data_IF_492719094259
#
_entry.id   IF_492719094259
#
_cell.length_a   1.000
_cell.length_b   1.000
_cell.length_c   1.000
_cell.angle_alpha   90.00
_cell.angle_beta   90.00
_cell.angle_gamma   90.00
#
_symmetry.space_group_name_H-M   'P 1'
#
loop_
_entity.id
_entity.type
_entity.pdbx_description
1 polymer ?
#
# COMPACT_ATOMS: atom_id res chain seq x y z
N UNK A 1 0.83 39.04 4.27
CA UNK A 1 1.83 37.66 5.12
C UNK A 1 1.20 37.26 5.84
N UNK A 2 0.11 37.95 6.86
CA UNK A 2 -0.21 37.23 7.62
C UNK A 2 -1.28 35.94 7.77
N UNK A 3 -1.94 35.64 6.54
CA UNK A 3 -2.72 34.67 6.41
C UNK A 3 -1.46 33.04 6.47
N UNK A 4 -0.21 32.97 5.53
CA UNK A 4 0.76 32.44 5.78
C UNK A 4 1.30 31.90 6.84
N UNK A 5 1.72 33.04 8.52
CA UNK A 5 1.54 33.22 9.26
C UNK A 5 1.00 32.72 10.49
N UNK A 6 -0.39 32.86 9.87
CA UNK A 6 -1.45 31.95 10.61
C UNK A 6 -1.63 30.60 10.55
N UNK A 7 -1.26 30.25 9.56
CA UNK A 7 -1.36 28.52 8.68
C UNK A 7 0.44 27.92 9.12
N UNK A 8 1.08 28.71 9.62
CA UNK A 8 2.57 28.44 9.70
C UNK A 8 2.44 27.91 11.65
N UNK A 9 1.56 28.90 11.99
CA UNK A 9 1.45 28.84 13.45
C UNK A 9 0.85 27.59 13.88
N UNK A 10 -0.59 27.42 13.01
CA UNK A 10 -1.28 26.42 13.78
C UNK A 10 -0.68 25.03 13.53
N UNK A 11 0.32 25.31 12.39
CA UNK A 11 1.41 23.35 12.13
C UNK A 11 2.43 23.47 12.98
N UNK A 12 2.80 24.78 13.68
CA UNK A 12 3.89 24.49 14.64
C UNK A 12 2.54 24.10 16.06
N UNK A 13 1.71 25.00 16.44
CA UNK A 13 0.62 24.57 17.82
C UNK A 13 0.15 23.19 18.10
N UNK A 14 -0.09 22.23 16.91
CA UNK A 14 -0.71 21.06 16.71
C UNK A 14 -0.07 20.26 16.16
N UNK A 15 1.70 20.59 16.20
CA UNK A 15 2.74 19.43 15.39
C UNK A 15 2.17 18.58 14.33
N UNK A 16 1.92 19.80 13.42
CA UNK A 16 1.40 19.16 11.98
C UNK A 16 2.95 19.34 10.74
N UNK A 17 2.57 18.14 9.96
CA UNK A 17 3.32 18.39 8.52
C UNK A 17 3.06 17.67 7.15
N UNK A 18 3.20 18.30 6.82
CA UNK A 18 2.79 18.02 5.38
C UNK A 18 3.86 16.69 4.69
N UNK A 19 3.21 15.34 4.47
CA UNK A 19 4.03 14.35 4.41
C UNK A 19 3.67 13.67 3.16
N UNK A 20 4.33 12.75 2.43
CA UNK A 20 3.93 12.36 1.20
C UNK A 20 3.69 10.91 2.32
N UNK A 21 3.06 9.54 1.81
CA UNK A 21 2.86 8.80 2.89
C UNK A 21 3.56 7.28 1.39
N UNK A 22 3.54 6.45 1.88
CA UNK A 22 4.48 5.56 1.42
C UNK A 22 4.05 4.54 0.65
N UNK A 23 4.49 4.56 -0.62
CA UNK A 23 4.47 4.00 -1.41
C UNK A 23 3.81 2.61 -1.42
N UNK A 24 2.43 2.18 -1.75
CA UNK A 24 1.61 1.01 -1.54
C UNK A 24 0.55 0.42 -2.35
N UNK A 25 0.75 -0.33 -3.16
CA UNK A 25 0.02 -1.40 -3.98
C UNK A 25 -1.66 -1.22 -3.54
N UNK A 26 -2.69 -0.60 -4.57
CA UNK A 26 -3.78 -0.73 -3.55
C UNK A 26 -4.43 -2.41 -3.56
N UNK A 27 -3.63 -3.29 -4.21
CA UNK A 27 -4.08 -4.73 -4.12
C UNK A 27 -3.51 -4.96 -2.67
N UNK A 28 -2.65 -4.98 -1.95
CA UNK A 28 -2.00 -4.84 -1.42
C UNK A 28 -2.79 -4.34 0.49
N UNK A 29 -3.63 -3.29 -0.03
CA UNK A 29 -4.41 -2.62 0.89
C UNK A 29 -5.56 -3.25 1.05
N UNK A 30 -5.90 -3.70 -0.54
CA UNK A 30 -7.36 -4.58 0.01
C UNK A 30 -7.34 -5.80 -0.32
N UNK A 31 -5.81 -6.69 -0.23
CA UNK A 31 -5.47 -8.17 -0.52
C UNK A 31 -5.66 -8.29 0.88
N UNK A 32 -4.53 -7.71 2.10
CA UNK A 32 -4.31 -8.71 3.40
C UNK A 32 -5.35 -8.44 4.19
N UNK A 33 -6.57 -9.04 3.83
CA UNK A 33 -7.31 -9.45 5.18
C UNK A 33 -7.82 -10.58 4.73
N UNK A 34 -8.50 -11.42 5.72
CA UNK A 34 -8.56 -12.82 6.36
C UNK A 34 -9.36 -13.39 5.04
N UNK A 35 -10.31 -12.32 4.47
CA UNK A 35 -11.07 -13.51 3.52
C UNK A 35 -10.64 -13.35 2.18
N UNK A 36 -10.08 -12.27 1.67
CA UNK A 36 -9.18 -13.02 0.68
C UNK A 36 -7.81 -13.11 0.45
N UNK A 37 -7.32 -13.34 2.01
CA UNK A 37 -6.03 -14.50 2.07
C UNK A 37 -6.94 -16.07 2.14
N UNK A 38 -7.88 -16.23 2.57
CA UNK A 38 -8.07 -17.82 2.40
C UNK A 38 -8.86 -18.05 1.12
N UNK A 39 -9.78 -16.98 0.14
CA UNK A 39 -10.11 -17.42 -1.51
C UNK A 39 -8.73 -17.86 -2.04
N UNK A 40 -7.53 -17.14 -1.63
CA UNK A 40 -6.47 -16.76 -2.64
C UNK A 40 -5.83 -18.37 -2.29
N UNK A 41 -5.57 -19.01 -1.69
CA UNK A 41 -4.94 -20.68 -0.97
C UNK A 41 -6.16 -21.16 -1.15
N UNK A 42 -7.39 -21.26 -1.16
CA UNK A 42 -8.51 -21.98 -1.70
C UNK A 42 -8.44 -22.31 -2.85
N UNK A 43 -8.49 -21.08 -3.91
CA UNK A 43 -8.32 -21.60 -5.39
C UNK A 43 -6.69 -22.00 -5.70
N UNK A 44 -5.40 -21.21 -5.19
CA UNK A 44 -4.03 -22.40 -5.27
C UNK A 44 -4.28 -23.66 -5.20
N UNK A 45 -4.75 -23.80 -3.78
CA UNK A 45 -4.74 -25.46 -4.08
C UNK A 45 -5.63 -26.50 -4.72
N UNK A 46 -6.93 -25.65 -5.31
CA UNK A 46 -7.59 -26.42 -5.91
C UNK A 46 -7.13 -26.73 -7.44
N UNK A 47 -6.27 -25.48 -7.54
CA UNK A 47 -5.54 -25.24 -8.92
C UNK A 47 -4.17 -26.58 -8.86
N UNK A 48 -3.51 -26.47 -8.34
CA UNK A 48 -2.28 -27.39 -7.52
C UNK A 48 -3.20 -29.19 -7.67
N UNK A 49 -4.12 -28.91 -7.38
CA UNK A 49 -4.62 -30.37 -6.99
C UNK A 49 -5.26 -31.07 -8.49
N UNK A 50 -5.64 -30.21 -8.68
CA UNK A 50 -6.41 -30.48 -10.32
C UNK A 50 -5.45 -30.61 -11.67
N UNK A 51 -4.22 -30.11 -11.64
CA UNK A 51 -3.19 -29.74 -13.04
C UNK A 51 -1.82 -30.36 -12.57
N UNK A 52 -1.50 -30.34 -11.05
CA UNK A 52 -0.19 -30.73 -11.21
C UNK A 52 1.00 -30.45 -11.45
N UNK A 53 1.34 -28.85 -11.08
CA UNK A 53 1.72 -28.23 -12.18
C UNK A 53 3.27 -28.61 -11.49
N UNK A 54 4.64 -28.95 -11.98
CA UNK A 54 5.86 -29.25 -11.58
C UNK A 54 6.27 -28.04 -11.26
N UNK A 55 7.45 -27.81 -10.21
CA UNK A 55 8.05 -26.71 -9.73
C UNK A 55 8.40 -25.76 -10.64
N UNK A 56 9.10 -26.45 -11.63
CA UNK A 56 9.81 -25.85 -12.57
C UNK A 56 8.84 -24.48 -13.76
N UNK A 57 7.22 -25.05 -13.35
CA UNK A 57 6.39 -23.86 -14.12
C UNK A 57 5.61 -23.07 -13.41
N UNK A 58 6.50 -22.90 -11.71
CA UNK A 58 5.23 -22.04 -10.99
C UNK A 58 6.24 -20.49 -11.31
N UNK A 59 6.19 -19.68 -11.49
CA UNK A 59 6.71 -18.61 -11.39
C UNK A 59 6.07 -17.71 -10.49
N UNK A 60 6.90 -16.52 -9.69
CA UNK A 60 6.21 -15.52 -8.86
C UNK A 60 6.04 -13.78 -10.35
N UNK A 61 4.81 -13.43 -10.08
CA UNK A 61 4.15 -12.58 -10.34
C UNK A 61 5.50 -11.10 -10.68
N UNK A 62 5.94 -10.91 -9.77
CA UNK A 62 6.73 -9.88 -9.37
C UNK A 62 7.56 -9.12 -10.26
N UNK A 63 7.78 -10.61 -10.87
CA UNK A 63 9.33 -10.45 -11.54
C UNK A 63 8.77 -9.87 -13.13
N UNK A 64 7.11 -9.53 -13.62
CA UNK A 64 6.79 -8.84 -15.37
C UNK A 64 7.03 -7.52 -15.31
N UNK A 65 7.83 -6.68 -14.24
CA UNK A 65 7.69 -5.09 -13.85
C UNK A 65 6.56 -4.49 -13.88
N UNK A 66 5.38 -5.01 -14.09
CA UNK A 66 4.25 -4.25 -13.73
C UNK A 66 4.35 -4.03 -12.50
N UNK A 67 3.97 -2.38 -12.27
CA UNK A 67 4.16 -2.05 -10.97
C UNK A 67 2.25 -1.33 -10.79
N UNK A 68 1.80 -2.31 -9.58
CA UNK A 68 0.55 -1.44 -9.29
C UNK A 68 0.70 -0.26 -8.36
N UNK A 69 1.56 -0.01 -7.83
CA UNK A 69 1.75 1.08 -6.83
C UNK A 69 1.76 2.61 -7.60
N UNK A 70 0.70 2.96 -7.22
CA UNK A 70 0.85 4.10 -7.59
C UNK A 70 1.76 5.57 -7.96
N UNK A 71 2.32 6.05 -8.98
CA UNK A 71 3.45 6.69 -9.16
C UNK A 71 3.51 8.32 -8.12
N UNK A 72 1.63 8.43 -7.92
CA UNK A 72 1.78 9.86 -8.10
C UNK A 72 1.07 9.80 -6.83
N UNK A 73 1.48 10.32 -5.44
CA UNK A 73 1.07 9.94 -4.08
C UNK A 73 0.57 11.65 -3.31
N UNK A 74 -0.63 12.18 -3.10
CA UNK A 74 -0.78 13.33 -2.74
C UNK A 74 -0.31 13.55 -1.63
N UNK A 75 0.01 14.81 -1.05
CA UNK A 75 0.91 15.10 -0.02
C UNK A 75 -0.66 14.90 0.89
N UNK A 76 -0.38 14.48 2.36
CA UNK A 76 -1.56 14.46 3.12
C UNK A 76 -0.64 15.33 4.33
N UNK A 77 -1.61 15.62 5.50
CA UNK A 77 -1.46 16.34 6.68
C UNK A 77 -1.46 15.43 8.03
N UNK A 78 -0.46 15.29 8.68
CA UNK A 78 -0.07 14.33 9.71
C UNK A 78 0.15 14.87 11.23
N UNK A 79 0.10 14.04 11.69
CA UNK A 79 1.32 14.41 13.24
C UNK A 79 2.44 14.21 12.76
N UNK A 80 3.73 15.57 13.12
CA UNK A 80 4.73 14.90 13.64
C UNK A 80 5.02 14.01 13.92
N UNK A 81 6.35 12.51 13.05
CA UNK A 81 6.02 11.72 14.49
C UNK A 81 5.53 10.38 13.72
N UNK A 82 4.33 10.48 13.52
CA UNK A 82 3.12 9.73 13.47
C UNK A 82 3.40 9.14 11.84
N UNK A 83 4.03 7.64 12.13
CA UNK A 83 4.43 7.09 10.66
C UNK A 83 3.07 6.29 10.03
N UNK A 84 2.94 7.23 8.67
CA UNK A 84 1.61 6.97 7.63
C UNK A 84 2.01 6.14 7.44
N UNK A 85 1.07 4.47 7.07
CA UNK A 85 1.43 3.40 6.20
C UNK A 85 0.10 3.69 5.28
#
# INVERSE_FOLDING_TARGET
>A
MARVDCMRNFFKNYNLSLRTSQKTSLEMIMGFNKIQVEKFYDNQTKIMSDQKFPPSRIYNMNETGITTVPNIIPKVVAVKWKQSV
#
